data_IF_018834531355
#
_entry.id   IF_018834531355
#
_cell.length_a   1.000
_cell.length_b   1.000
_cell.length_c   1.000
_cell.angle_alpha   90.00
_cell.angle_beta   90.00
_cell.angle_gamma   90.00
#
_symmetry.space_group_name_H-M   'P 1'
#
loop_
_entity.id
_entity.type
_entity.pdbx_description
1 polymer ?
#
# COMPACT_ATOMS: atom_id res chain seq x y z
N UNK A 1 -21.49 -2.80 -13.11
CA UNK A 1 -20.23 -3.56 -12.72
C UNK A 1 -19.28 -2.51 -11.90
N UNK A 2 -19.15 -2.90 -10.71
CA UNK A 2 -17.94 -2.31 -10.00
C UNK A 2 -16.70 -2.52 -10.66
N UNK A 3 -16.37 -1.09 -10.99
CA UNK A 3 -14.55 -1.57 -11.11
C UNK A 3 -13.69 -1.32 -10.34
N UNK A 4 -13.08 -2.64 -10.56
CA UNK A 4 -12.28 -3.27 -9.07
C UNK A 4 -11.37 -2.16 -9.17
N UNK A 5 -10.59 -1.25 -8.16
CA UNK A 5 -9.56 -0.38 -7.74
C UNK A 5 -8.95 -1.28 -7.48
N UNK A 6 -7.84 -1.71 -8.22
CA UNK A 6 -6.70 -2.33 -7.63
C UNK A 6 -5.29 -1.47 -7.21
N UNK A 7 -4.48 -1.44 -6.32
CA UNK A 7 -3.43 -0.96 -5.86
C UNK A 7 -2.08 -1.26 -6.87
N UNK A 8 -2.07 -0.04 -6.85
CA UNK A 8 -0.35 0.14 -7.68
C UNK A 8 0.67 -0.03 -7.35
N UNK A 9 1.01 0.60 -7.00
CA UNK A 9 2.30 1.10 -5.69
C UNK A 9 1.47 2.01 -4.34
N UNK A 10 2.79 1.72 -3.35
CA UNK A 10 2.42 2.56 -2.20
C UNK A 10 3.48 2.88 -1.58
N UNK A 11 3.78 4.13 -0.44
CA UNK A 11 4.72 4.17 -0.33
C UNK A 11 4.32 4.43 1.30
N UNK A 12 5.46 4.26 2.44
CA UNK A 12 5.44 4.49 3.58
C UNK A 12 6.66 5.37 4.19
N UNK A 13 6.06 6.30 5.07
CA UNK A 13 7.10 7.13 5.78
C UNK A 13 6.96 6.62 7.37
N UNK A 14 8.17 5.57 7.56
CA UNK A 14 8.42 5.34 9.01
C UNK A 14 8.32 6.62 10.21
N UNK A 15 9.26 7.43 9.83
CA UNK A 15 9.62 8.56 10.69
C UNK A 15 8.05 9.36 10.99
N UNK A 16 7.38 9.80 10.22
CA UNK A 16 5.57 10.18 10.55
C UNK A 16 4.46 9.44 10.04
N UNK A 17 4.89 8.20 10.07
CA UNK A 17 3.44 7.06 10.00
C UNK A 17 2.98 7.00 9.40
N UNK A 18 2.88 8.00 8.02
CA UNK A 18 2.20 7.82 6.77
C UNK A 18 2.21 7.14 6.09
N UNK A 19 1.33 6.66 5.42
CA UNK A 19 0.94 5.23 4.12
C UNK A 19 0.48 5.81 3.04
N UNK A 20 1.01 6.30 1.71
CA UNK A 20 0.29 6.57 0.68
C UNK A 20 -0.16 5.18 -0.33
N UNK A 21 -1.35 5.37 -0.25
CA UNK A 21 -1.77 4.00 -1.44
C UNK A 21 -2.11 4.97 -3.17
N UNK A 22 -1.66 3.90 -3.83
CA UNK A 22 -1.50 4.54 -5.51
C UNK A 22 -2.44 3.34 -6.39
N UNK A 23 -4.01 4.17 -6.51
CA UNK A 23 -4.56 2.96 -7.31
C UNK A 23 -4.71 3.11 -8.86
N UNK A 24 -5.25 2.09 -9.68
CA UNK A 24 -5.21 1.87 -10.72
C UNK A 24 -6.50 3.12 -11.52
N UNK A 25 -6.96 3.73 -10.92
CA UNK A 25 -7.88 4.88 -11.07
C UNK A 25 -6.87 6.18 -11.27
N UNK A 26 -5.95 6.51 -10.87
CA UNK A 26 -5.35 7.50 -10.83
C UNK A 26 -5.15 8.47 -9.60
N UNK A 27 -6.40 7.85 -8.72
CA UNK A 27 -6.18 8.06 -7.11
C UNK A 27 -5.36 7.82 -6.00
N UNK A 28 -5.08 8.36 -5.20
CA UNK A 28 -4.27 8.53 -4.07
C UNK A 28 -4.79 8.49 -2.77
N UNK A 29 -4.50 7.40 -1.53
CA UNK A 29 -5.39 7.55 -0.51
C UNK A 29 -4.12 7.58 0.66
N UNK A 30 -4.13 8.85 1.70
CA UNK A 30 -3.29 8.96 2.23
C UNK A 30 -3.97 8.62 3.76
N UNK A 31 -3.50 7.50 4.32
CA UNK A 31 -3.48 7.00 5.44
C UNK A 31 -2.33 7.43 6.73
N UNK A 32 -3.53 8.22 7.99
CA UNK A 32 -2.74 8.17 9.42
C UNK A 32 -3.64 8.73 10.42
N UNK A 33 -2.34 8.46 11.06
CA UNK A 33 -1.48 7.32 11.71
C UNK A 33 -2.04 5.84 11.17
N UNK A 34 -0.81 5.22 10.68
CA UNK A 34 -0.66 4.07 10.26
C UNK A 34 0.16 3.66 11.73
N UNK A 35 0.09 2.45 11.94
CA UNK A 35 0.61 1.13 13.04
C UNK A 35 1.87 0.99 12.04
N UNK A 36 2.73 0.19 12.82
CA UNK A 36 4.30 0.28 12.46
C UNK A 36 4.18 -1.22 12.20
N UNK A 37 3.52 -2.16 12.66
CA UNK A 37 3.29 -3.34 12.36
C UNK A 37 2.38 -3.66 10.70
N UNK A 38 1.64 -2.79 10.17
CA UNK A 38 1.17 -2.39 9.33
C UNK A 38 2.21 -2.45 7.96
N UNK A 39 3.44 -2.04 8.38
CA UNK A 39 4.35 -1.53 7.56
C UNK A 39 5.06 -3.08 7.50
N UNK A 40 5.37 -3.59 8.47
CA UNK A 40 6.24 -4.72 8.87
C UNK A 40 5.23 -5.73 8.08
N UNK A 41 4.31 -5.98 7.77
CA UNK A 41 3.22 -6.73 7.49
C UNK A 41 3.46 -6.72 5.77
N UNK A 42 3.46 -5.17 5.20
CA UNK A 42 3.70 -4.63 4.08
C UNK A 42 5.03 -4.94 3.27
N UNK A 43 6.17 -5.04 4.22
CA UNK A 43 7.19 -5.24 3.66
C UNK A 43 7.71 -7.36 3.47
N UNK A 44 7.41 -7.59 4.52
CA UNK A 44 6.90 -8.86 4.47
C UNK A 44 5.96 -9.28 3.26
N UNK A 45 5.53 -9.03 3.01
CA UNK A 45 4.82 -9.11 1.30
C UNK A 45 5.15 -8.76 0.38
N UNK A 46 6.18 -7.39 0.08
CA UNK A 46 6.73 -7.24 -0.44
C UNK A 46 8.80 -7.81 -0.98
N UNK A 47 8.62 -8.38 0.05
CA UNK A 47 10.38 -9.48 0.18
C UNK A 47 10.35 -10.63 -0.17
N UNK A 48 9.16 -11.25 -0.12
CA UNK A 48 8.76 -12.47 -0.15
C UNK A 48 8.91 -13.55 -1.33
N UNK A 49 8.37 -12.45 -2.73
CA UNK A 49 8.25 -12.64 -4.17
C UNK A 49 8.48 -11.71 -5.01
N UNK A 50 8.89 -11.85 -6.20
CA UNK A 50 8.44 -11.40 -7.62
C UNK A 50 7.00 -11.81 -7.73
N UNK A 51 6.21 -11.64 -7.05
CA UNK A 51 4.47 -11.83 -7.27
C UNK A 51 4.25 -9.99 -7.35
N UNK A 52 3.39 -9.99 -8.40
CA UNK A 52 2.44 -8.81 -8.70
C UNK A 52 1.10 -9.06 -7.35
N UNK A 53 1.35 -8.22 -6.79
CA UNK A 53 0.01 -7.72 -5.77
C UNK A 53 -1.14 -7.65 -6.55
N UNK A 54 -1.68 -8.29 -7.15
CA UNK A 54 -3.16 -8.12 -7.19
C UNK A 54 -3.96 -8.15 -6.01
N UNK A 55 -3.97 -6.88 -5.26
CA UNK A 55 -4.80 -6.39 -4.38
C UNK A 55 -5.74 -6.02 -5.31
#
# INVERSE_FOLDING_TARGET
>A
MEKTIVVTSWKYDISSRYLKIFYSNGTAELYHPVPEFVYDNLLRTTDMSTNIINI
#
